data_IF_965116266280
#
_entry.id   IF_965116266280
#
_cell.length_a   1.000
_cell.length_b   1.000
_cell.length_c   1.000
_cell.angle_alpha   90.00
_cell.angle_beta   90.00
_cell.angle_gamma   90.00
#
_symmetry.space_group_name_H-M   'P 1'
#
loop_
_entity.id
_entity.type
_entity.pdbx_description
1 polymer ?
#
# COMPACT_ATOMS: atom_id res chain seq x y z
N UNK A 1 -24.88 -11.97 25.05
CA UNK A 1 -24.66 -12.35 23.40
C UNK A 1 -23.81 -11.74 22.12
N UNK A 2 -22.78 -10.30 22.84
CA UNK A 2 -22.26 -9.26 21.79
C UNK A 2 -20.90 -9.33 21.33
N UNK A 3 -20.21 -10.93 21.79
CA UNK A 3 -18.99 -11.09 20.93
C UNK A 3 -18.84 -11.63 20.13
N UNK A 4 -19.50 -12.38 19.58
CA UNK A 4 -19.60 -12.98 18.10
C UNK A 4 -19.85 -12.11 17.09
N UNK A 5 -21.33 -11.58 17.16
CA UNK A 5 -21.41 -10.38 16.04
C UNK A 5 -20.45 -9.02 16.34
N UNK A 6 -19.70 -8.68 17.28
CA UNK A 6 -18.84 -7.66 17.17
C UNK A 6 -17.28 -8.06 16.32
N UNK A 7 -16.92 -9.27 16.87
CA UNK A 7 -15.66 -10.05 15.82
C UNK A 7 -16.47 -9.99 14.38
N UNK A 8 -17.69 -10.55 14.05
CA UNK A 8 -17.91 -10.68 12.86
C UNK A 8 -17.48 -9.25 12.14
N UNK A 9 -18.20 -8.32 12.62
CA UNK A 9 -18.39 -7.13 12.31
C UNK A 9 -16.69 -6.32 12.03
N UNK A 10 -16.33 -6.66 12.99
CA UNK A 10 -14.63 -5.94 12.83
C UNK A 10 -13.93 -7.12 11.61
N UNK A 11 -14.31 -8.61 11.51
CA UNK A 11 -13.71 -9.05 10.63
C UNK A 11 -13.87 -8.77 9.10
N UNK A 12 -15.06 -8.34 9.02
CA UNK A 12 -15.89 -7.81 7.61
C UNK A 12 -15.42 -6.29 7.50
N UNK A 13 -15.11 -5.28 8.82
CA UNK A 13 -15.10 -4.04 8.24
C UNK A 13 -12.98 -3.85 7.75
N UNK A 14 -12.26 -5.19 8.11
CA UNK A 14 -10.93 -4.95 7.95
C UNK A 14 -11.08 -5.88 6.83
N UNK A 15 -11.77 -6.59 6.55
CA UNK A 15 -11.93 -7.24 4.84
C UNK A 15 -12.12 -6.00 4.08
N UNK A 16 -12.93 -5.29 4.03
CA UNK A 16 -13.70 -4.08 3.53
C UNK A 16 -12.43 -2.93 3.12
N UNK A 17 -11.85 -2.81 4.65
CA UNK A 17 -10.98 -1.46 3.94
C UNK A 17 -9.50 -2.35 3.12
N UNK A 18 -9.43 -3.77 3.46
CA UNK A 18 -7.90 -3.98 2.59
C UNK A 18 -8.45 -4.09 1.32
N UNK A 19 -9.80 -4.24 1.23
CA UNK A 19 -10.11 -4.26 -0.56
C UNK A 19 -10.67 -3.37 -0.76
N UNK A 20 -11.43 -2.00 -0.33
CA UNK A 20 -12.04 -1.24 -1.01
C UNK A 20 -10.53 -0.13 -1.50
N UNK A 21 -9.29 -0.24 -1.50
CA UNK A 21 -7.79 -0.09 -1.77
C UNK A 21 -8.20 1.87 -1.72
N UNK A 22 -8.90 2.46 -0.43
CA UNK A 22 -9.19 3.58 0.47
C UNK A 22 -8.50 3.31 1.43
N UNK A 23 -8.16 2.30 2.27
CA UNK A 23 -7.39 2.07 3.29
C UNK A 23 -6.27 1.72 3.01
N UNK A 24 -5.27 2.54 2.54
CA UNK A 24 -3.70 2.17 2.53
C UNK A 24 -3.31 1.85 4.40
N UNK A 25 -2.85 0.11 4.50
CA UNK A 25 -2.17 0.36 5.51
C UNK A 25 -0.69 0.87 5.45
N UNK A 26 -0.23 1.35 6.99
CA UNK A 26 1.26 1.78 7.16
C UNK A 26 1.96 0.57 6.25
N UNK A 27 2.52 0.82 5.31
CA UNK A 27 3.54 -0.56 4.58
C UNK A 27 4.60 0.27 5.40
N UNK A 28 5.89 -1.31 5.76
CA UNK A 28 6.82 -1.12 6.42
C UNK A 28 7.69 -1.87 5.16
N UNK A 29 9.04 -1.14 5.62
CA UNK A 29 9.73 -2.00 4.10
C UNK A 29 10.07 -3.37 3.87
N UNK A 30 10.14 -4.52 5.51
CA UNK A 30 9.46 -5.50 5.16
C UNK A 30 8.17 -6.42 4.77
N UNK A 31 7.49 -5.47 4.20
CA UNK A 31 6.08 -5.90 3.60
C UNK A 31 5.97 -6.26 2.32
N UNK A 32 7.13 -5.49 1.67
CA UNK A 32 7.98 -5.43 0.31
C UNK A 32 8.27 -6.61 -0.13
N UNK A 33 8.12 -7.46 -1.00
CA UNK A 33 8.90 -8.72 -1.65
C UNK A 33 10.16 -8.22 -2.68
N UNK A 34 9.43 -7.67 -3.38
CA UNK A 34 10.33 -6.71 -4.65
C UNK A 34 10.08 -5.91 -4.61
N UNK A 35 10.58 -4.93 -5.76
CA UNK A 35 10.64 -3.87 -6.71
C UNK A 35 10.64 -4.03 -7.95
N UNK A 36 9.87 -3.18 -8.84
CA UNK A 36 10.18 -3.18 -10.37
C UNK A 36 9.85 -1.60 -10.78
N UNK A 37 10.85 -0.91 -11.41
CA UNK A 37 10.89 0.24 -12.28
C UNK A 37 9.45 0.49 -13.10
N UNK A 38 9.28 1.67 -12.66
CA UNK A 38 8.39 2.37 -13.36
C UNK A 38 8.50 3.81 -13.44
N UNK A 39 7.35 4.14 -14.00
CA UNK A 39 7.10 5.88 -14.56
C UNK A 39 5.81 5.94 -13.82
N UNK A 40 5.25 6.95 -13.28
CA UNK A 40 4.22 7.39 -12.73
C UNK A 40 3.23 8.14 -14.16
N UNK A 41 1.84 7.57 -13.83
CA UNK A 41 1.04 7.47 -15.20
C UNK A 41 0.34 8.84 -14.38
N UNK A 42 0.23 9.62 -13.21
CA UNK A 42 -0.32 10.28 -12.81
C UNK A 42 0.24 10.64 -11.26
N UNK A 43 0.37 11.68 -10.26
CA UNK A 43 0.67 11.97 -8.92
C UNK A 43 -0.15 10.56 -8.29
N UNK A 44 0.78 10.30 -8.09
CA UNK A 44 1.25 8.70 -6.36
C UNK A 44 1.21 9.28 -5.56
N UNK A 45 0.76 8.73 -4.77
CA UNK A 45 1.47 8.48 -3.05
C UNK A 45 2.45 7.71 -2.79
N UNK A 46 3.81 8.03 -2.59
CA UNK A 46 4.50 6.88 -1.87
C UNK A 46 3.85 6.03 -0.53
N UNK A 47 3.84 4.44 -0.79
CA UNK A 47 2.99 3.66 -0.11
C UNK A 47 4.01 4.04 1.31
N UNK A 48 4.93 3.76 1.42
CA UNK A 48 6.10 3.75 2.93
C UNK A 48 6.02 5.45 3.30
N UNK A 49 6.02 6.33 2.99
CA UNK A 49 6.78 7.80 3.26
C UNK A 49 5.41 8.76 3.06
N UNK A 50 4.47 8.13 2.43
CA UNK A 50 3.49 9.12 2.01
C UNK A 50 3.95 10.29 1.02
N UNK A 51 5.20 10.65 0.29
CA UNK A 51 5.92 11.35 -0.22
C UNK A 51 5.03 11.44 -1.56
N UNK A 52 4.38 13.08 -2.34
CA UNK A 52 4.44 12.86 -3.72
C UNK A 52 5.10 12.36 -4.93
N UNK A 53 5.03 11.50 -5.39
CA UNK A 53 5.65 10.94 -6.48
C UNK A 53 4.41 11.79 -7.47
N UNK A 54 5.29 13.04 -8.70
CA UNK A 54 4.89 13.50 -9.71
C UNK A 54 4.23 12.61 -10.97
N UNK A 55 3.25 12.90 -11.82
CA UNK A 55 3.01 12.71 -13.01
C UNK A 55 4.67 12.65 -14.02
N UNK A 56 4.93 11.10 -14.71
CA UNK A 56 5.53 11.28 -15.37
C UNK A 56 7.30 11.13 -14.69
N UNK A 57 7.46 11.22 -13.59
CA UNK A 57 8.45 10.89 -12.55
C UNK A 57 8.49 9.59 -12.58
N UNK A 58 9.77 9.35 -12.28
CA UNK A 58 10.59 7.75 -12.01
C UNK A 58 10.24 7.02 -10.35
N UNK A 59 9.65 6.15 -10.49
CA UNK A 59 9.31 5.70 -9.05
C UNK A 59 9.60 3.93 -9.25
N UNK A 60 9.56 3.22 -8.13
CA UNK A 60 9.23 1.76 -8.17
C UNK A 60 7.75 1.43 -8.08
N UNK A 61 7.29 0.44 -8.43
CA UNK A 61 6.03 -0.46 -8.00
C UNK A 61 6.64 -1.79 -6.65
N UNK A 62 6.54 -1.47 -5.77
CA UNK A 62 6.54 -2.77 -5.04
C UNK A 62 5.22 -3.73 -4.70
N UNK A 63 5.65 -4.94 -4.88
CA UNK A 63 4.99 -6.29 -4.44
C UNK A 63 5.11 -6.27 -3.22
N UNK A 64 3.55 -5.85 -2.21
CA UNK A 64 3.61 -6.83 -0.87
C UNK A 64 3.22 -7.95 -0.63
N UNK A 65 3.85 -8.16 0.50
CA UNK A 65 3.26 -9.56 1.03
C UNK A 65 1.80 -9.45 0.91
N UNK A 66 1.25 -8.78 0.94
CA UNK A 66 -0.61 -9.20 0.51
C UNK A 66 -0.43 -9.14 -1.03
N UNK A 67 0.22 -9.54 -1.78
CA UNK A 67 -0.27 -9.29 -2.68
C UNK A 67 -0.50 -8.21 -4.09
N UNK A 68 -0.78 -6.86 -3.77
CA UNK A 68 -0.59 -5.97 -3.64
C UNK A 68 0.65 -4.86 -4.71
N UNK A 69 0.22 -4.16 -5.69
CA UNK A 69 1.18 -3.44 -6.06
C UNK A 69 1.13 -2.12 -6.01
N UNK A 70 1.74 -1.66 -4.81
CA UNK A 70 2.31 0.00 -4.48
C UNK A 70 3.22 0.95 -4.73
N UNK A 71 3.17 2.44 -4.97
CA UNK A 71 4.09 3.43 -5.75
C UNK A 71 4.78 3.60 -4.46
N UNK A 72 6.25 3.12 -5.12
CA UNK A 72 7.55 3.69 -4.06
C UNK A 72 8.09 4.44 -4.53
N UNK A 73 9.03 5.89 -3.78
CA UNK A 73 9.68 6.83 -4.32
C UNK A 73 10.97 5.91 -4.05
N UNK A 74 11.71 6.49 -4.94
CA UNK A 74 13.68 6.04 -5.24
C UNK A 74 14.26 5.94 -3.73
N UNK A 75 13.77 6.94 -3.53
CA UNK A 75 14.26 7.37 -1.72
C UNK A 75 14.07 6.19 -0.67
N UNK A 76 12.97 5.94 -1.06
CA UNK A 76 12.23 4.86 0.29
C UNK A 76 12.54 3.18 -0.49
N UNK A 77 13.07 3.16 -1.53
CA UNK A 77 13.70 2.22 -1.75
C UNK A 77 15.07 1.28 -1.56
N UNK A 78 15.80 2.54 -0.97
CA UNK A 78 17.30 2.80 -0.88
C UNK A 78 17.30 2.09 0.51
N UNK A 79 17.05 1.66 1.31
CA UNK A 79 18.06 0.55 2.59
C UNK A 79 18.39 -0.60 2.23
#
# INVERSE_FOLDING_TARGET
>A
NQGYQALIRDILWNYVHQKSGNYRPSFSHSDIRVTIEATANRDESCALTGKLIPEREKMLLGLTVYGDLVPLSLEAADL
#
